data_IF_386372637102
#
_entry.id   IF_386372637102
#
_cell.length_a   1.000
_cell.length_b   1.000
_cell.length_c   1.000
_cell.angle_alpha   90.00
_cell.angle_beta   90.00
_cell.angle_gamma   90.00
#
_symmetry.space_group_name_H-M   'P 1'
#
loop_
_entity.id
_entity.type
_entity.pdbx_description
1 polymer ?
#
# COMPACT_ATOMS: atom_id res chain seq x y z
N UNK A 1 21.73 3.86 7.02
CA UNK A 1 20.57 3.58 6.08
C UNK A 1 20.10 1.97 5.59
N UNK A 2 19.55 1.37 6.62
CA UNK A 2 19.29 0.19 6.60
C UNK A 2 18.43 -0.55 5.29
N UNK A 3 18.67 -0.86 4.20
CA UNK A 3 18.16 -1.32 2.89
C UNK A 3 17.39 -2.83 3.82
N UNK A 4 16.19 -2.07 3.74
CA UNK A 4 15.24 -3.84 4.20
C UNK A 4 14.75 -4.36 2.48
N UNK A 5 15.71 -5.28 2.18
CA UNK A 5 15.59 -6.05 0.60
C UNK A 5 14.55 -6.55 1.19
N UNK A 6 13.37 -6.81 0.71
CA UNK A 6 12.32 -7.99 0.47
C UNK A 6 12.82 -9.29 0.07
N UNK A 7 13.77 -9.94 0.99
CA UNK A 7 13.77 -11.12 0.21
C UNK A 7 13.00 -11.97 1.17
N UNK A 8 12.16 -12.30 0.38
CA UNK A 8 10.98 -13.09 0.57
C UNK A 8 10.99 -14.24 0.02
N UNK A 9 11.15 -15.03 1.44
CA UNK A 9 11.74 -16.58 1.25
C UNK A 9 10.15 -16.98 0.30
N UNK A 10 10.50 -18.01 -0.87
CA UNK A 10 9.17 -18.07 -1.33
C UNK A 10 9.46 -19.80 -0.99
N UNK A 11 8.92 -20.00 0.04
CA UNK A 11 9.16 -21.26 0.67
C UNK A 11 7.58 -21.75 1.41
N UNK A 12 6.51 -21.52 0.02
CA UNK A 12 5.50 -22.53 0.21
C UNK A 12 4.48 -21.59 0.54
N UNK A 13 3.36 -20.79 -0.03
CA UNK A 13 2.25 -19.88 0.20
C UNK A 13 1.77 -18.67 0.45
N UNK A 14 2.94 -17.54 1.31
CA UNK A 14 2.61 -16.51 1.80
C UNK A 14 4.30 -15.83 1.57
N UNK A 15 4.07 -14.41 1.15
CA UNK A 15 5.14 -13.42 1.66
C UNK A 15 5.21 -13.49 3.33
N UNK A 16 6.90 -13.45 3.47
CA UNK A 16 7.23 -13.40 4.97
C UNK A 16 8.26 -12.97 5.27
N UNK A 17 8.51 -11.64 6.27
CA UNK A 17 9.73 -11.21 6.30
C UNK A 17 10.54 -12.16 7.40
N UNK A 18 11.58 -11.70 6.47
CA UNK A 18 12.76 -12.59 6.64
C UNK A 18 13.47 -12.23 8.04
N UNK A 19 13.26 -11.02 8.30
CA UNK A 19 13.99 -10.94 10.30
C UNK A 19 13.22 -11.18 10.70
N UNK A 20 11.89 -11.82 10.93
CA UNK A 20 11.04 -11.81 11.62
C UNK A 20 9.98 -13.16 11.80
N UNK A 21 10.58 -13.87 10.35
CA UNK A 21 9.07 -14.87 9.85
C UNK A 21 7.64 -14.55 10.11
N UNK A 22 7.45 -12.83 9.99
CA UNK A 22 6.00 -12.76 9.89
C UNK A 22 5.13 -13.06 8.85
N UNK A 23 4.02 -13.20 8.52
CA UNK A 23 3.57 -14.25 7.59
C UNK A 23 2.60 -12.32 7.07
N UNK A 24 3.01 -11.80 5.79
CA UNK A 24 2.56 -11.14 5.15
C UNK A 24 0.97 -10.87 4.22
N UNK A 25 0.36 -10.07 4.44
CA UNK A 25 -1.38 -10.59 4.06
C UNK A 25 -1.19 -9.57 2.79
N UNK A 26 -1.53 -9.68 1.73
CA UNK A 26 -2.28 -8.78 0.62
C UNK A 26 -3.60 -8.23 1.13
N UNK A 27 -3.67 -7.33 1.28
CA UNK A 27 -5.01 -6.69 1.63
C UNK A 27 -5.11 -5.44 0.72
N UNK A 28 -4.54 -4.96 -0.11
CA UNK A 28 -5.17 -4.13 -1.48
C UNK A 28 -4.23 -4.62 -2.59
N UNK A 29 -4.91 -4.63 -3.63
CA UNK A 29 -4.62 -4.76 -4.87
C UNK A 29 -5.17 -4.48 -6.42
N UNK A 30 -4.90 -3.73 -6.61
CA UNK A 30 -5.59 -2.37 -7.58
C UNK A 30 -4.84 -2.27 -8.60
N UNK A 31 -5.50 -2.65 -9.92
CA UNK A 31 -4.52 -2.30 -11.09
C UNK A 31 -5.15 -1.12 -12.14
N UNK A 32 -4.56 -0.30 -13.07
CA UNK A 32 -5.10 1.28 -13.16
C UNK A 32 -4.55 1.20 -14.73
N UNK A 33 -5.15 2.16 -15.25
CA UNK A 33 -4.93 2.45 -16.66
C UNK A 33 -3.47 2.83 -16.96
N UNK A 34 -3.02 2.27 -17.80
CA UNK A 34 -1.35 2.98 -18.15
C UNK A 34 -1.77 4.38 -17.73
N UNK A 35 -0.92 4.65 -16.86
CA UNK A 35 -0.71 6.03 -15.76
C UNK A 35 0.26 6.54 -15.73
N UNK A 36 1.34 7.78 -16.31
CA UNK A 36 2.32 8.36 -16.46
C UNK A 36 3.16 8.34 -14.99
N UNK A 37 4.62 8.26 -15.12
CA UNK A 37 5.17 8.03 -14.02
C UNK A 37 4.66 9.61 -12.67
N UNK A 38 3.86 10.25 -13.26
CA UNK A 38 3.49 11.03 -12.36
C UNK A 38 2.37 10.79 -11.32
N UNK A 39 1.40 9.68 -11.82
CA UNK A 39 0.96 8.98 -10.87
C UNK A 39 0.98 8.36 -9.83
N UNK A 40 2.16 7.50 -10.48
CA UNK A 40 3.01 6.47 -9.61
C UNK A 40 3.53 7.54 -8.30
N UNK A 41 4.06 8.31 -8.27
CA UNK A 41 5.02 9.81 -7.63
C UNK A 41 3.66 9.67 -6.74
N UNK A 42 2.71 10.51 -7.74
CA UNK A 42 1.41 11.08 -6.61
C UNK A 42 1.23 10.36 -5.47
N UNK A 43 0.63 8.78 -5.93
CA UNK A 43 0.66 7.89 -4.64
C UNK A 43 1.57 7.69 -3.95
N UNK A 44 2.94 7.80 -4.05
CA UNK A 44 3.95 7.82 -3.38
C UNK A 44 3.67 8.03 -2.39
N UNK A 45 3.75 9.25 -2.79
CA UNK A 45 4.34 10.78 -1.84
C UNK A 45 2.90 10.82 -0.89
N UNK A 46 1.53 10.22 -1.32
CA UNK A 46 0.69 10.18 -0.65
C UNK A 46 0.75 9.07 1.12
N UNK A 47 1.34 8.24 0.43
CA UNK A 47 1.51 7.35 1.41
C UNK A 47 2.88 7.64 2.36
N UNK A 48 4.01 8.27 1.81
CA UNK A 48 5.11 8.79 2.26
C UNK A 48 4.93 9.25 3.24
N UNK A 49 3.74 10.51 3.40
CA UNK A 49 3.12 11.40 4.43
C UNK A 49 2.52 10.28 5.68
N UNK A 50 2.21 9.33 5.52
CA UNK A 50 2.04 8.72 7.19
C UNK A 50 0.64 9.50 7.66
N UNK A 51 -0.39 10.32 6.37
CA UNK A 51 -1.21 11.12 6.93
C UNK A 51 -2.94 10.12 6.49
N UNK A 52 -3.98 9.58 7.13
CA UNK A 52 -4.67 9.15 6.58
C UNK A 52 -5.52 9.45 5.72
N UNK A 53 -5.64 10.76 5.70
CA UNK A 53 -6.97 11.18 5.06
C UNK A 53 -5.92 11.64 3.68
N UNK A 54 -4.36 11.42 3.44
CA UNK A 54 -3.97 11.14 1.98
C UNK A 54 -3.84 9.76 1.66
N UNK A 55 -4.24 9.28 2.24
CA UNK A 55 -4.23 7.24 1.86
C UNK A 55 -5.90 7.08 0.67
N UNK A 56 -6.79 7.78 1.16
CA UNK A 56 -7.99 7.70 0.36
C UNK A 56 -8.61 8.93 -0.29
N UNK A 57 -9.38 9.15 -1.32
CA UNK A 57 -9.83 7.97 -2.36
C UNK A 57 -8.34 7.31 -2.95
N UNK A 58 -8.54 6.53 -3.42
CA UNK A 58 -7.61 6.19 -4.38
C UNK A 58 -8.52 6.07 -5.58
N UNK A 59 -7.37 6.41 -6.60
CA UNK A 59 -8.40 6.57 -7.71
C UNK A 59 -8.72 5.11 -8.13
N UNK A 60 -10.05 5.04 -9.08
CA UNK A 60 -10.80 3.82 -9.17
C UNK A 60 -9.80 3.27 -10.15
N UNK A 61 -9.91 2.15 -10.27
CA UNK A 61 -8.55 0.85 -10.91
C UNK A 61 -9.18 0.23 -12.01
N UNK A 62 -9.00 -0.45 -13.06
CA UNK A 62 -9.39 -0.42 -14.21
C UNK A 62 -9.51 -1.97 -14.53
N UNK A 63 -9.49 -2.66 -12.54
CA UNK A 63 -9.37 -4.05 -12.78
C UNK A 63 -8.36 -4.84 -13.21
N UNK A 64 -8.52 -6.21 -13.48
CA UNK A 64 -7.10 -6.48 -14.31
C UNK A 64 -6.17 -6.26 -15.30
N UNK A 65 -6.57 -5.66 -15.87
CA UNK A 65 -5.97 -5.23 -17.71
C UNK A 65 -5.14 -3.82 -17.38
N UNK A 66 -5.00 -3.77 -16.53
CA UNK A 66 -4.01 -2.00 -15.87
C UNK A 66 -2.67 -2.55 -16.22
N UNK A 67 -1.76 -1.59 -16.96
CA UNK A 67 -0.41 -1.81 -17.18
C UNK A 67 0.26 -1.31 -15.57
N UNK A 68 -0.13 -0.52 -14.89
CA UNK A 68 0.23 -0.32 -13.24
C UNK A 68 -0.46 -1.10 -12.40
N UNK A 69 -0.05 -1.36 -11.16
CA UNK A 69 -0.74 -2.34 -10.38
C UNK A 69 -0.61 -1.55 -8.84
N UNK A 70 -1.18 -0.93 -8.44
CA UNK A 70 -0.60 -0.86 -6.87
C UNK A 70 -0.87 -2.14 -5.86
N UNK A 71 -0.01 -2.84 -4.94
CA UNK A 71 -0.47 -3.43 -3.81
C UNK A 71 -0.02 -3.33 -2.65
N UNK A 72 -0.93 -3.85 -2.02
CA UNK A 72 -0.42 -3.01 -0.19
C UNK A 72 -0.45 -4.35 0.45
N UNK A 73 0.59 -4.92 1.29
CA UNK A 73 0.75 -5.40 1.84
C UNK A 73 0.94 -5.24 3.48
N UNK A 74 0.69 -6.47 4.47
CA UNK A 74 0.21 -5.78 6.22
C UNK A 74 1.25 -6.94 6.41
N UNK A 75 2.14 -6.84 7.58
CA UNK A 75 2.71 -7.80 8.26
C UNK A 75 1.85 -7.24 9.67
N UNK A 76 0.67 -7.81 9.92
CA UNK A 76 -0.10 -7.13 11.29
C UNK A 76 0.65 -7.49 12.83
N UNK A 77 1.07 -8.52 12.52
CA UNK A 77 1.76 -9.23 13.94
C UNK A 77 3.64 -7.92 14.17
N UNK A 78 3.97 -7.31 13.27
CA UNK A 78 5.05 -6.65 13.52
C UNK A 78 4.66 -5.19 13.29
N UNK A 79 3.48 -4.95 13.20
CA UNK A 79 2.88 -3.51 12.62
C UNK A 79 3.08 -3.01 11.46
N UNK A 80 3.45 -3.36 10.51
CA UNK A 80 4.15 -2.91 9.57
C UNK A 80 2.97 -3.07 8.04
N UNK A 81 3.45 -1.96 7.13
CA UNK A 81 2.19 -1.73 5.52
C UNK A 81 3.28 -1.97 5.06
N UNK A 82 3.01 -2.21 3.61
CA UNK A 82 4.26 -2.45 2.40
C UNK A 82 3.50 -1.63 0.81
N UNK A 83 3.88 -0.85 0.86
CA UNK A 83 3.15 -0.33 -0.32
C UNK A 83 4.19 -0.15 -1.48
N UNK A 84 4.02 -0.86 -2.95
CA UNK A 84 4.38 -0.97 -3.92
C UNK A 84 3.42 -1.11 -5.17
N UNK A 85 4.16 -0.50 -6.03
CA UNK A 85 3.53 -0.28 -7.26
C UNK A 85 4.61 -0.99 -8.42
N UNK A 86 3.80 -1.45 -9.24
CA UNK A 86 4.72 -2.46 -10.12
C UNK A 86 3.80 -1.97 -11.42
N UNK A 87 4.85 -1.29 -12.67
CA UNK A 87 4.60 -1.43 -14.18
C UNK A 87 5.16 -2.10 -14.93
N UNK A 88 4.60 -3.15 -15.60
CA UNK A 88 5.60 -4.38 -15.91
C UNK A 88 6.52 -5.02 -15.46
N UNK A 89 7.96 -4.87 -15.88
CA UNK A 89 9.09 -5.29 -15.30
C UNK A 89 9.42 -4.01 -14.11
N UNK A 90 8.93 -3.18 -14.24
CA UNK A 90 9.19 -1.97 -13.20
C UNK A 90 8.61 -2.06 -11.91
N UNK A 91 9.39 -1.63 -10.90
CA UNK A 91 8.84 -1.69 -9.43
C UNK A 91 9.59 -0.72 -8.95
N UNK A 92 8.25 0.46 -8.20
CA UNK A 92 8.71 1.58 -7.70
C UNK A 92 9.54 1.37 -6.35
N UNK A 93 9.67 2.14 -5.42
CA UNK A 93 10.18 2.23 -4.51
C UNK A 93 9.39 1.81 -3.31
N UNK A 94 9.82 1.33 -2.49
CA UNK A 94 8.68 0.26 -1.54
C UNK A 94 8.62 1.59 -0.30
N UNK A 95 7.53 1.79 0.06
CA UNK A 95 6.83 2.66 1.30
C UNK A 95 6.70 1.50 2.16
N UNK A 96 7.54 2.33 3.43
CA UNK A 96 6.62 0.99 4.61
C UNK A 96 6.65 2.25 5.68
N UNK A 97 5.46 1.52 5.96
CA UNK A 97 4.52 2.03 7.02
C UNK A 97 4.90 1.23 8.26
N UNK A 98 5.44 1.89 9.49
CA UNK A 98 5.20 1.54 10.70
C UNK A 98 4.34 2.41 12.14
N UNK A 99 4.60 1.31 13.36
CA UNK A 99 3.79 1.80 14.18
C UNK A 99 2.35 2.66 13.65
N UNK A 100 2.33 3.60 14.25
CA UNK A 100 1.10 4.30 14.05
C UNK A 100 0.67 4.58 12.53
N UNK A 101 1.34 5.12 11.36
CA UNK A 101 0.88 4.58 10.26
C UNK A 101 0.32 3.76 9.86
N UNK A 102 0.70 2.70 10.12
CA UNK A 102 0.59 1.24 9.66
C UNK A 102 -1.14 1.26 10.79
N UNK A 103 -1.27 1.53 11.87
CA UNK A 103 -2.26 1.64 12.46
C UNK A 103 -3.75 2.42 11.73
N UNK A 104 -3.17 3.50 11.19
CA UNK A 104 -3.61 4.71 10.24
C UNK A 104 -4.07 4.00 8.63
N UNK A 105 -3.23 3.21 8.24
CA UNK A 105 -3.11 2.55 7.11
C UNK A 105 -4.30 0.96 7.62
N UNK A 106 -4.24 0.78 7.77
CA UNK A 106 -5.07 -0.70 8.37
C UNK A 106 -6.11 0.06 8.70
N UNK A 107 -6.82 1.18 9.54
CA UNK A 107 -8.03 1.52 9.74
C UNK A 107 -8.93 1.80 8.19
N UNK A 108 -8.11 2.44 7.18
CA UNK A 108 -8.53 3.07 6.37
C UNK A 108 -8.55 1.48 4.92
N UNK A 109 -7.51 0.88 5.23
CA UNK A 109 -8.02 -0.75 4.86
C UNK A 109 -9.11 -1.71 4.87
N UNK A 110 -9.42 -1.39 6.25
CA UNK A 110 -10.77 -2.00 6.82
C UNK A 110 -12.42 -1.33 6.33
N UNK A 111 -12.30 -0.17 6.37
CA UNK A 111 -13.08 0.56 5.74
C UNK A 111 -13.26 0.50 4.39
N UNK A 112 -11.89 0.46 3.78
CA UNK A 112 -12.12 0.56 2.45
C UNK A 112 -11.34 1.75 1.45
N UNK A 113 -10.15 1.34 1.22
CA UNK A 113 -9.35 2.48 0.59
C UNK A 113 -9.96 2.99 -0.96
N UNK A 114 -10.82 2.62 -1.56
CA UNK A 114 -11.11 2.96 -2.95
C UNK A 114 -12.70 3.84 -2.79
N UNK A 115 -13.09 4.09 -1.20
CA UNK A 115 -14.46 4.37 -0.95
C UNK A 115 -14.17 6.06 -0.16
N UNK A 116 -14.12 7.33 -0.88
CA UNK A 116 -13.76 8.12 0.23
C UNK A 116 -13.95 8.47 1.59
N UNK A 117 -12.73 8.61 2.11
CA UNK A 117 -13.14 8.38 3.49
C UNK A 117 -14.22 9.61 3.89
N UNK A 118 -15.24 8.75 5.21
CA UNK A 118 -16.19 9.31 5.66
C UNK A 118 -16.20 9.86 6.60
N UNK A 119 -14.76 9.91 7.42
CA UNK A 119 -14.28 10.79 8.32
C UNK A 119 -13.95 12.10 8.42
N UNK A 120 -13.49 12.44 6.66
CA UNK A 120 -12.54 13.61 6.82
C UNK A 120 -14.16 14.61 6.27
N UNK A 121 -15.04 14.16 6.19
CA UNK A 121 -16.14 14.59 5.75
C UNK A 121 -17.08 15.22 6.71
N UNK A 122 -16.74 15.51 8.18
CA UNK A 122 -17.60 16.37 8.84
C UNK A 122 -16.87 17.60 8.93
N UNK A 123 -18.07 18.50 8.03
CA UNK A 123 -17.32 19.90 8.61
C UNK A 123 -18.04 19.80 9.65
N UNK A 124 -17.23 20.30 10.57
CA UNK A 124 -17.68 20.68 11.74
C UNK A 124 -18.20 22.43 11.68
N UNK A 125 -19.59 22.10 11.69
CA UNK A 125 -20.86 23.32 11.87
C UNK A 125 -20.91 23.86 13.42
#
# INVERSE_FOLDING_TARGET
MIVFVLLAVYRGRGLARDATGTRMRRRHAVAYAAAGQEVVDDILARFASGDPANYAPMPAGIGRNGTLRVQIWTADADRLGFVAISAGIRHSELVVLDGLAYDRLSAVLDRGISRPDAAAATPAG
#
